data_IF_786478023661
#
_entry.id   IF_786478023661
#
_cell.length_a   1.000
_cell.length_b   1.000
_cell.length_c   1.000
_cell.angle_alpha   90.00
_cell.angle_beta   90.00
_cell.angle_gamma   90.00
#
_symmetry.space_group_name_H-M   'P 1'
#
loop_
_entity.id
_entity.type
_entity.pdbx_description
1 polymer ?
#
# COMPACT_ATOMS: atom_id res chain seq x y z
N UNK A 1 2.57 -7.05 -2.46
CA UNK A 1 2.36 -7.11 -4.18
C UNK A 1 0.51 -7.48 -4.03
N UNK A 2 0.32 -7.14 -4.96
CA UNK A 2 -1.05 -7.46 -5.85
C UNK A 2 -1.24 -8.03 -6.66
N UNK A 3 -1.91 -9.22 -6.92
CA UNK A 3 -2.64 -9.57 -7.98
C UNK A 3 -3.79 -9.41 -8.74
N UNK A 4 -3.37 -8.54 -10.04
CA UNK A 4 -4.69 -8.41 -10.92
C UNK A 4 -4.48 -8.43 -12.67
N UNK A 5 -6.04 -8.17 -12.83
CA UNK A 5 -5.49 -8.25 -14.87
C UNK A 5 -5.27 -6.98 -14.74
N UNK A 6 -6.22 -5.62 -14.29
CA UNK A 6 -5.70 -4.37 -15.09
C UNK A 6 -5.41 -3.58 -13.44
N UNK A 7 -5.08 -2.40 -13.67
CA UNK A 7 -5.02 -1.49 -12.70
C UNK A 7 -6.25 -0.60 -11.92
N UNK A 8 -7.33 -1.09 -12.66
CA UNK A 8 -9.19 -0.95 -11.69
C UNK A 8 -9.02 -1.29 -10.77
N UNK A 9 -8.70 -3.30 -11.03
CA UNK A 9 -8.86 -4.24 -10.52
C UNK A 9 -8.15 -3.90 -8.96
N UNK A 10 -6.89 -3.42 -9.06
CA UNK A 10 -6.00 -3.36 -7.89
C UNK A 10 -6.48 -3.09 -6.35
N UNK A 11 -7.31 -1.73 -6.49
CA UNK A 11 -8.05 -1.64 -5.38
C UNK A 11 -9.88 -2.43 -4.98
N UNK A 12 -10.17 -1.91 -3.66
CA UNK A 12 -11.35 -2.89 -4.06
C UNK A 12 -11.19 -4.34 -3.01
N UNK A 13 -10.58 -4.69 -2.48
CA UNK A 13 -9.91 -6.01 -1.72
C UNK A 13 -9.52 -5.77 -0.67
N UNK A 14 -9.54 -6.78 0.36
CA UNK A 14 -8.72 -7.07 1.73
C UNK A 14 -7.33 -7.49 1.45
N UNK A 15 -6.70 -7.05 1.77
CA UNK A 15 -5.22 -7.97 2.04
C UNK A 15 -5.11 -8.81 3.37
N UNK A 16 -4.97 -9.62 3.93
CA UNK A 16 -4.33 -10.39 4.71
C UNK A 16 -2.75 -10.32 4.75
N UNK A 17 -2.27 -9.69 5.99
CA UNK A 17 -0.83 -9.75 5.76
C UNK A 17 -0.21 -10.55 7.33
N UNK A 18 0.76 -10.64 7.33
CA UNK A 18 1.37 -11.24 8.39
C UNK A 18 2.65 -11.15 8.36
N UNK A 19 3.40 -10.25 9.16
CA UNK A 19 4.57 -9.46 9.02
C UNK A 19 6.17 -10.49 9.99
N UNK A 20 5.36 -11.59 10.41
CA UNK A 20 6.23 -12.48 11.10
C UNK A 20 5.72 -11.77 12.70
N UNK A 21 5.58 -11.11 13.25
CA UNK A 21 4.98 -10.98 14.67
C UNK A 21 3.57 -11.09 14.62
N UNK A 22 3.37 -9.97 14.00
CA UNK A 22 1.44 -9.14 13.71
C UNK A 22 0.68 -9.95 12.83
N UNK A 23 -0.72 -10.16 12.28
CA UNK A 23 -1.62 -10.55 11.35
C UNK A 23 -2.18 -9.04 11.68
N UNK A 24 -2.99 -8.46 9.95
CA UNK A 24 -3.45 -7.84 9.68
C UNK A 24 -4.29 -7.60 8.24
N UNK A 25 -5.83 -7.11 8.45
CA UNK A 25 -6.13 -6.94 7.67
C UNK A 25 -6.28 -5.57 6.66
N UNK A 26 -5.37 -5.10 5.50
CA UNK A 26 -5.11 -4.13 4.58
C UNK A 26 -6.73 -3.99 3.85
N UNK A 27 -7.72 -3.10 4.05
CA UNK A 27 -8.61 -2.91 3.29
C UNK A 27 -7.91 -1.83 1.91
N UNK A 28 -8.34 -2.04 0.53
CA UNK A 28 -7.67 -1.25 0.07
C UNK A 28 -9.12 -0.63 -0.87
N UNK A 29 -9.19 0.81 -0.77
CA UNK A 29 -10.31 1.68 -1.36
C UNK A 29 -9.67 2.26 -2.04
N UNK A 30 -10.49 2.56 -3.80
CA UNK A 30 -10.07 3.57 -4.49
C UNK A 30 -10.00 4.83 -4.24
N UNK A 31 -8.97 5.60 -4.53
CA UNK A 31 -8.98 6.54 -4.63
C UNK A 31 -8.76 7.67 -6.00
N UNK A 32 -7.50 7.28 -6.55
CA UNK A 32 -7.04 8.01 -7.84
C UNK A 32 -6.55 7.01 -8.72
N UNK A 33 -6.50 7.47 -10.05
CA UNK A 33 -5.74 7.28 -11.01
C UNK A 33 -4.33 8.58 -10.83
N UNK A 34 -3.26 7.98 -11.54
CA UNK A 34 -2.27 8.88 -12.02
C UNK A 34 -1.35 8.28 -12.71
N UNK A 35 0.30 9.13 -13.07
CA UNK A 35 1.20 8.64 -13.55
C UNK A 35 2.19 8.77 -12.82
N UNK A 36 3.58 8.23 -12.84
CA UNK A 36 4.92 8.24 -12.50
C UNK A 36 5.86 8.29 -13.44
N UNK A 37 6.88 8.95 -12.65
CA UNK A 37 8.05 8.43 -13.43
C UNK A 37 9.15 8.64 -12.57
N UNK A 38 9.91 7.01 -12.38
CA UNK A 38 10.79 6.38 -11.63
C UNK A 38 12.00 5.86 -12.39
N UNK A 39 13.16 5.82 -11.74
CA UNK A 39 13.57 4.65 -12.03
C UNK A 39 13.54 3.29 -13.10
N UNK A 40 13.89 2.92 -13.69
CA UNK A 40 12.80 1.60 -14.95
C UNK A 40 11.74 1.99 -14.82
N UNK A 41 10.49 2.96 -14.47
CA UNK A 41 9.30 2.91 -14.70
C UNK A 41 8.88 4.29 -14.89
N UNK A 42 8.13 4.29 -16.17
CA UNK A 42 7.16 5.36 -16.42
C UNK A 42 6.14 5.40 -16.90
N UNK A 43 5.17 5.24 -16.10
CA UNK A 43 3.52 4.85 -16.56
C UNK A 43 2.55 5.07 -16.02
N UNK A 44 1.17 4.64 -15.87
CA UNK A 44 0.08 4.43 -14.99
C UNK A 44 0.30 3.78 -13.64
N UNK A 45 -0.42 4.62 -13.11
CA UNK A 45 -0.51 4.18 -11.91
C UNK A 45 -1.82 3.76 -10.97
N UNK A 46 -2.27 3.78 -10.11
CA UNK A 46 -3.34 3.43 -9.53
C UNK A 46 -2.92 3.75 -7.49
N UNK A 47 -4.15 4.66 -6.98
CA UNK A 47 -3.70 4.92 -5.64
C UNK A 47 -5.09 4.61 -4.72
N UNK A 48 -4.66 3.87 -3.63
CA UNK A 48 -5.61 3.18 -2.88
C UNK A 48 -5.43 3.83 -1.48
N UNK A 49 -6.73 4.64 -0.95
CA UNK A 49 -6.58 4.16 0.82
C UNK A 49 -6.28 3.01 1.20
N UNK A 50 -5.53 2.65 2.11
CA UNK A 50 -5.70 2.10 2.63
C UNK A 50 -6.25 1.80 4.21
N UNK A 51 -6.92 1.04 4.60
CA UNK A 51 -7.35 1.31 5.88
C UNK A 51 -6.91 -0.26 6.32
N UNK A 52 -6.36 0.00 7.89
CA UNK A 52 -5.62 -0.99 8.73
C UNK A 52 -5.89 -1.58 9.47
N UNK A 53 -6.70 -2.97 9.85
CA UNK A 53 -7.25 -3.66 10.75
C UNK A 53 -6.11 -4.79 11.88
N UNK A 54 -5.58 -4.54 12.92
CA UNK A 54 -4.67 -4.94 13.20
C UNK A 54 -5.53 -6.31 13.99
N UNK A 55 -5.01 -7.65 13.70
CA UNK A 55 -6.62 -8.76 13.75
C UNK A 55 -5.46 -9.71 14.98
N UNK A 56 -3.91 -9.91 14.79
CA UNK A 56 -3.37 -11.06 15.89
C UNK A 56 -2.14 -10.55 16.18
N UNK A 57 -1.38 -10.97 16.94
CA UNK A 57 0.04 -10.71 17.40
C UNK A 57 0.42 -9.68 17.78
N UNK A 58 -0.20 -8.52 18.48
CA UNK A 58 0.00 -7.60 18.70
C UNK A 58 -0.75 -6.49 20.24
N UNK A 59 0.11 -5.94 20.33
CA UNK A 59 -0.05 -5.62 22.00
C UNK A 59 -1.12 -4.45 21.99
N UNK A 60 -2.26 -4.54 22.84
CA UNK A 60 -3.77 -4.15 22.38
C UNK A 60 -3.41 -2.39 22.86
N UNK A 61 -2.63 -2.30 23.92
CA UNK A 61 -2.52 -0.79 24.07
C UNK A 61 -1.05 -0.13 23.85
N UNK A 62 -0.49 -0.44 22.46
CA UNK A 62 0.44 0.35 21.48
C UNK A 62 -0.43 1.45 21.02
N UNK A 63 -0.20 2.44 21.33
CA UNK A 63 -0.92 3.80 21.44
C UNK A 63 -0.42 4.30 19.79
N UNK A 64 0.84 4.27 18.60
CA UNK A 64 0.84 4.45 17.81
C UNK A 64 -0.18 3.10 16.69
N UNK A 65 -0.15 1.76 16.67
CA UNK A 65 -1.07 1.00 16.43
C UNK A 65 -3.00 1.68 16.23
N UNK A 66 -3.37 1.82 17.73
CA UNK A 66 -4.15 2.47 17.53
C UNK A 66 -4.71 3.92 16.79
N UNK A 67 -3.52 4.78 16.69
CA UNK A 67 -3.85 5.86 15.75
C UNK A 67 -3.96 5.89 14.26
N UNK A 68 -3.28 4.78 14.03
CA UNK A 68 -3.29 3.79 12.57
C UNK A 68 -4.38 3.41 11.76
N UNK A 69 -5.16 2.52 13.17
CA UNK A 69 -6.13 1.74 12.67
C UNK A 69 -7.28 3.06 13.05
N UNK A 70 -7.59 4.06 14.28
CA UNK A 70 -8.53 4.76 14.00
C UNK A 70 -8.23 6.48 12.90
N UNK A 71 -7.40 7.26 12.90
CA UNK A 71 -6.97 8.26 12.49
C UNK A 71 -6.23 8.22 11.24
N UNK A 72 -5.09 7.59 10.76
CA UNK A 72 -4.19 7.51 9.90
C UNK A 72 -4.58 7.51 8.56
N UNK A 73 -4.76 8.59 7.90
CA UNK A 73 -4.73 8.39 6.52
C UNK A 73 -3.81 7.57 5.36
N UNK A 74 -3.77 6.39 5.35
CA UNK A 74 -2.92 5.96 4.06
C UNK A 74 -3.40 5.58 3.21
N UNK A 75 -2.53 6.23 2.15
CA UNK A 75 -2.30 6.49 0.70
C UNK A 75 -1.82 5.41 -0.03
N UNK A 76 -1.93 4.41 -0.94
CA UNK A 76 -0.88 3.57 -1.25
C UNK A 76 -0.38 3.66 -3.03
N UNK A 77 0.12 3.94 -3.39
CA UNK A 77 -0.40 3.86 -5.31
C UNK A 77 0.71 2.89 -5.50
N UNK A 78 -0.01 2.22 -6.50
CA UNK A 78 0.78 0.96 -7.42
C UNK A 78 1.54 1.16 -8.69
N UNK A 79 1.95 0.11 -9.16
CA UNK A 79 2.48 0.33 -10.56
C UNK A 79 2.37 -1.14 -10.83
N UNK A 80 2.39 -1.71 -11.77
CA UNK A 80 2.39 -2.83 -12.81
C UNK A 80 3.86 -3.02 -12.61
N UNK A 81 4.43 -4.64 -12.67
CA UNK A 81 5.72 -4.94 -12.57
C UNK A 81 5.72 -5.75 -13.84
N UNK A 82 6.18 -5.15 -14.91
CA UNK A 82 6.42 -5.31 -16.63
C UNK A 82 4.91 -6.05 -16.72
N UNK A 83 5.08 -7.02 -17.47
CA UNK A 83 3.79 -7.94 -18.36
C UNK A 83 3.37 -9.02 -16.79
N UNK A 84 3.48 -8.97 -15.90
CA UNK A 84 3.25 -10.31 -15.16
C UNK A 84 1.70 -10.36 -14.46
N UNK A 85 1.12 -9.38 -14.49
CA UNK A 85 -0.58 -9.23 -13.55
C UNK A 85 0.00 -8.81 -12.06
N UNK A 86 1.41 -8.69 -11.47
CA UNK A 86 1.54 -7.85 -10.13
C UNK A 86 2.13 -6.30 -10.13
N UNK A 87 1.20 -6.13 -8.86
CA UNK A 87 1.24 -4.71 -9.06
C UNK A 87 1.86 -4.09 -7.22
N UNK A 88 2.73 -3.47 -7.32
CA UNK A 88 3.69 -3.33 -6.17
C UNK A 88 3.54 -2.04 -6.08
N UNK A 89 3.66 -1.78 -4.38
CA UNK A 89 3.69 -0.04 -3.46
C UNK A 89 4.64 0.71 -4.82
N UNK A 90 5.00 2.09 -5.33
CA UNK A 90 6.15 2.55 -5.76
C UNK A 90 6.03 3.59 -4.77
N UNK A 91 5.13 4.21 -4.29
CA UNK A 91 4.96 5.68 -3.22
C UNK A 91 3.55 5.22 -1.95
N UNK A 92 4.00 5.63 -1.05
CA UNK A 92 3.03 5.70 0.28
C UNK A 92 2.88 6.82 1.08
N UNK A 93 2.03 7.19 1.63
CA UNK A 93 2.05 8.02 2.70
C UNK A 93 1.19 7.40 3.67
N UNK A 94 1.47 7.86 4.75
CA UNK A 94 1.12 7.63 6.35
C UNK A 94 1.37 8.67 6.98
N UNK A 95 0.37 9.76 7.72
CA UNK A 95 -0.25 9.91 8.71
C UNK A 95 0.09 9.87 9.86
N UNK A 96 0.77 9.87 10.83
CA UNK A 96 1.45 9.45 11.96
C UNK A 96 1.11 10.51 13.22
N UNK A 97 1.44 10.26 14.14
CA UNK A 97 1.15 11.52 15.57
C UNK A 97 2.18 12.31 15.10
N UNK A 98 3.57 12.19 14.96
CA UNK A 98 4.40 12.91 14.81
C UNK A 98 4.41 13.92 13.23
N UNK A 99 3.71 13.68 12.50
CA UNK A 99 3.64 13.66 11.18
C UNK A 99 3.75 12.65 9.89
N UNK A 100 3.68 13.70 8.44
CA UNK A 100 3.63 12.09 7.72
C UNK A 100 4.64 12.03 7.16
N UNK A 101 4.65 9.99 7.17
CA UNK A 101 5.59 9.27 6.83
C UNK A 101 5.62 9.55 5.13
N UNK A 102 6.47 9.56 4.48
CA UNK A 102 6.72 9.06 2.71
C UNK A 102 7.28 8.44 2.66
N UNK A 103 7.13 7.28 1.80
CA UNK A 103 7.99 6.04 1.59
C UNK A 103 7.74 6.38 -0.62
N UNK A 104 8.77 5.89 -0.81
CA UNK A 104 8.93 6.19 -2.34
C UNK A 104 10.10 5.42 -2.88
N UNK A 105 9.58 4.78 -3.91
CA UNK A 105 10.80 3.84 -4.77
C UNK A 105 11.34 4.67 -5.24
N UNK A 106 13.03 3.98 -5.13
CA UNK A 106 14.05 5.30 -6.06
C UNK A 106 14.18 4.29 -7.31
N UNK A 107 13.50 3.37 -7.61
CA UNK A 107 13.91 2.24 -8.51
C UNK A 107 12.81 1.32 -8.69
N UNK A 108 12.40 1.63 -9.66
CA UNK A 108 11.16 -0.08 -10.22
C UNK A 108 11.35 -0.58 -11.79
N UNK A 109 11.38 -1.96 -11.50
CA UNK A 109 11.45 -2.51 -12.74
C UNK A 109 11.11 -3.92 -12.62
N UNK A 110 11.12 -4.84 -13.04
CA UNK A 110 10.60 -5.95 -13.54
C UNK A 110 12.02 -6.77 -13.46
N UNK A 111 12.84 -7.24 -12.38
CA UNK A 111 14.32 -8.28 -12.96
C UNK A 111 14.04 -9.89 -13.27
N UNK A 112 14.51 -10.43 -14.48
CA UNK A 112 15.03 -11.72 -15.27
C UNK A 112 15.19 -12.31 -14.43
#
# INVERSE_FOLDING_TARGET
VIHADSLDKVCGRTVKLYDGEMRANLTLTYDSRGSTSVRGYNGDTVTCRLGFEPVAGYRKNRKSLDYLRKRSRIMVTFAPVGQTGVYAPIHATVSTKIGTLTISAERFEATE
#
